data_IF_640390814905
#
_entry.id   IF_640390814905
#
_cell.length_a   1.000
_cell.length_b   1.000
_cell.length_c   1.000
_cell.angle_alpha   90.00
_cell.angle_beta   90.00
_cell.angle_gamma   90.00
#
_symmetry.space_group_name_H-M   'P 1'
#
loop_
_entity.id
_entity.type
_entity.pdbx_description
1 polymer ?
#
# COMPACT_ATOMS: atom_id res chain seq x y z
N UNK A 1 -8.89 -0.52 37.50
CA UNK A 1 -9.76 -0.28 38.37
C UNK A 1 -8.57 -0.23 39.89
N UNK A 2 -7.92 0.69 39.82
CA UNK A 2 -7.25 0.52 41.23
C UNK A 2 -7.99 1.05 42.71
N UNK A 3 -8.62 0.54 43.39
CA UNK A 3 -8.70 0.43 44.36
C UNK A 3 -8.22 0.38 45.68
N UNK A 4 -7.66 1.78 46.11
CA UNK A 4 -6.79 1.94 46.89
C UNK A 4 -8.12 1.94 48.66
N UNK A 5 -8.67 1.59 49.05
CA UNK A 5 -9.01 1.60 50.13
C UNK A 5 -7.94 0.51 51.21
N UNK A 6 -7.45 1.76 51.67
CA UNK A 6 -7.16 1.70 52.95
C UNK A 6 -5.51 2.37 53.40
N UNK A 7 -5.72 3.50 53.97
CA UNK A 7 -4.92 4.82 54.68
C UNK A 7 -4.55 5.64 53.35
N UNK A 8 -5.37 6.55 53.60
CA UNK A 8 -5.10 7.97 53.46
C UNK A 8 -4.80 8.62 52.16
N UNK A 9 -6.37 9.53 51.86
CA UNK A 9 -6.81 10.57 51.97
C UNK A 9 -7.83 10.69 51.32
N UNK A 10 -8.81 11.84 52.06
CA UNK A 10 -9.95 12.36 51.81
C UNK A 10 -9.98 13.45 51.01
N UNK A 11 -9.18 12.82 50.05
CA UNK A 11 -8.77 14.26 48.62
C UNK A 11 -9.32 13.73 47.34
N UNK A 12 -9.45 14.63 46.33
CA UNK A 12 -9.67 14.60 44.69
C UNK A 12 -8.75 13.79 44.19
N UNK A 13 -9.09 12.23 43.66
CA UNK A 13 -8.32 11.53 42.98
C UNK A 13 -7.49 12.43 41.75
N UNK A 14 -6.04 12.39 41.94
CA UNK A 14 -5.32 13.12 40.96
C UNK A 14 -5.35 12.77 39.14
N UNK A 15 -5.87 11.71 39.11
CA UNK A 15 -6.04 11.26 37.71
C UNK A 15 -7.18 12.13 37.19
N UNK A 16 -8.07 12.47 37.48
CA UNK A 16 -9.31 13.68 37.13
C UNK A 16 -8.50 14.45 35.98
N UNK A 17 -7.65 14.91 36.67
CA UNK A 17 -6.90 16.50 35.56
C UNK A 17 -6.38 15.54 34.35
N UNK A 18 -6.23 14.34 34.52
CA UNK A 18 -5.51 13.56 33.31
C UNK A 18 -7.00 12.88 32.24
N UNK A 19 -7.88 12.89 33.00
CA UNK A 19 -9.09 12.88 32.59
C UNK A 19 -9.94 14.16 31.52
N UNK A 20 -9.65 14.98 32.09
CA UNK A 20 -9.98 16.40 31.83
C UNK A 20 -9.29 16.73 30.69
N UNK A 21 -7.85 16.64 30.57
CA UNK A 21 -6.56 17.07 29.85
C UNK A 21 -7.41 16.16 28.51
N UNK A 22 -7.79 14.40 28.64
CA UNK A 22 -8.06 13.38 27.73
C UNK A 22 -9.39 14.00 27.09
N UNK A 23 -10.39 14.75 27.46
CA UNK A 23 -11.70 15.47 27.20
C UNK A 23 -10.91 16.61 26.47
N UNK A 24 -10.00 17.15 26.74
CA UNK A 24 -10.14 18.55 25.83
C UNK A 24 -9.20 18.16 24.34
N UNK A 25 -8.23 17.25 24.30
CA UNK A 25 -7.75 16.95 23.51
C UNK A 25 -8.56 16.28 22.87
N UNK A 26 -9.73 15.59 23.20
CA UNK A 26 -11.09 14.85 22.40
C UNK A 26 -11.94 15.75 21.85
N UNK A 27 -11.78 17.26 21.99
CA UNK A 27 -12.48 17.92 21.81
C UNK A 27 -12.80 18.66 20.50
N UNK A 28 -13.87 18.88 19.51
CA UNK A 28 -13.81 19.38 18.43
C UNK A 28 -13.47 20.80 18.21
N UNK A 29 -13.14 21.46 18.95
CA UNK A 29 -12.78 22.87 18.78
C UNK A 29 -10.91 22.65 18.96
N UNK A 30 -9.90 22.96 18.40
CA UNK A 30 -8.74 22.35 17.51
C UNK A 30 -7.95 23.18 19.01
N UNK A 31 -8.24 24.71 19.53
CA UNK A 31 -7.43 25.56 20.16
C UNK A 31 -7.99 24.63 21.70
N UNK A 32 -8.71 23.94 22.21
CA UNK A 32 -9.08 23.12 23.38
C UNK A 32 -7.86 22.28 23.34
N UNK A 33 -7.23 21.38 21.99
CA UNK A 33 -6.62 20.46 21.80
C UNK A 33 -5.19 20.94 22.29
N UNK A 34 -4.82 22.48 21.67
CA UNK A 34 -3.38 22.82 22.10
C UNK A 34 -3.03 23.22 23.73
N UNK A 35 -4.56 23.77 24.37
CA UNK A 35 -3.74 23.45 25.73
C UNK A 35 -4.03 22.51 26.15
N UNK A 36 -4.71 21.65 25.81
CA UNK A 36 -4.03 19.83 26.16
C UNK A 36 -3.11 19.99 26.59
N UNK A 37 -2.06 20.30 25.24
CA UNK A 37 -0.48 19.66 24.65
C UNK A 37 -0.09 20.40 25.66
N UNK A 38 -0.15 21.85 26.14
CA UNK A 38 0.25 22.63 27.21
C UNK A 38 0.54 22.40 28.21
N UNK A 39 -0.69 21.51 28.92
CA UNK A 39 -1.07 20.93 29.56
C UNK A 39 -0.61 19.64 30.51
N UNK A 40 -0.24 18.87 29.00
CA UNK A 40 0.71 17.69 29.25
C UNK A 40 2.31 17.74 29.33
N UNK A 41 2.85 18.70 28.55
CA UNK A 41 4.07 19.46 28.55
C UNK A 41 4.56 19.80 29.85
N UNK A 42 3.92 20.51 30.62
CA UNK A 42 3.55 21.48 32.02
C UNK A 42 3.94 20.39 32.68
N UNK A 43 3.00 19.43 32.92
CA UNK A 43 2.97 17.90 33.99
C UNK A 43 4.48 17.10 33.94
N UNK A 44 4.95 16.91 32.38
CA UNK A 44 5.70 15.97 32.15
C UNK A 44 7.41 17.08 32.65
N UNK A 45 7.15 18.38 31.91
CA UNK A 45 8.21 19.13 32.57
C UNK A 45 8.99 19.20 34.48
N UNK A 46 7.41 19.96 34.49
CA UNK A 46 7.51 19.47 36.57
C UNK A 46 7.83 17.95 37.17
N UNK A 47 7.51 17.13 36.01
CA UNK A 47 7.91 15.96 36.55
C UNK A 47 8.99 15.69 36.70
N UNK A 48 9.62 15.99 35.11
CA UNK A 48 11.33 15.85 35.31
C UNK A 48 12.22 17.02 36.06
N UNK A 49 11.69 17.87 36.51
CA UNK A 49 12.30 18.83 37.41
C UNK A 49 12.26 18.32 39.12
N UNK A 50 11.14 17.63 39.02
CA UNK A 50 10.97 17.23 40.49
C UNK A 50 12.03 16.04 40.76
N UNK A 51 12.05 15.16 40.02
CA UNK A 51 12.77 13.80 40.06
C UNK A 51 14.00 14.10 39.23
N UNK A 52 14.76 15.12 39.13
CA UNK A 52 15.82 15.40 38.10
C UNK A 52 15.86 14.80 36.75
N UNK A 53 15.24 14.02 36.09
CA UNK A 53 15.78 13.60 35.03
C UNK A 53 14.10 12.87 34.32
N UNK A 54 14.33 13.19 32.86
CA UNK A 54 13.09 12.83 32.21
C UNK A 54 12.43 11.19 32.30
N UNK A 55 13.91 10.51 32.23
CA UNK A 55 13.74 9.21 32.30
C UNK A 55 12.78 8.54 33.65
N UNK A 56 13.42 9.10 34.59
CA UNK A 56 12.74 9.08 36.00
C UNK A 56 11.15 9.18 35.60
N UNK A 57 11.02 10.76 35.40
CA UNK A 57 9.63 11.00 35.69
C UNK A 57 8.56 10.05 34.50
N UNK A 58 9.02 9.55 33.85
CA UNK A 58 8.18 8.74 32.91
C UNK A 58 8.36 7.14 33.42
N UNK A 59 8.76 6.87 34.84
CA UNK A 59 8.37 5.38 35.49
C UNK A 59 7.56 5.71 36.71
N UNK A 60 6.91 6.95 36.44
CA UNK A 60 5.96 7.51 37.33
C UNK A 60 4.30 6.71 36.57
N UNK A 61 3.41 5.67 37.90
CA UNK A 61 2.18 5.39 37.26
C UNK A 61 1.54 6.61 36.52
N UNK A 62 1.34 8.00 36.99
CA UNK A 62 1.07 8.88 36.09
C UNK A 62 1.06 8.49 34.72
N UNK A 63 2.32 8.35 33.97
CA UNK A 63 2.70 8.06 32.33
C UNK A 63 1.77 7.50 32.10
N UNK A 64 1.68 6.26 32.88
CA UNK A 64 1.02 4.99 32.65
C UNK A 64 -0.58 5.06 31.94
N UNK A 65 -1.27 5.99 33.12
CA UNK A 65 -2.68 6.27 32.87
C UNK A 65 -2.81 7.26 31.63
N UNK A 66 -1.85 8.40 31.72
CA UNK A 66 -1.97 9.37 30.79
C UNK A 66 -1.93 8.89 29.12
N UNK A 67 -0.89 7.83 28.73
CA UNK A 67 -1.12 6.72 27.55
C UNK A 67 -2.43 6.30 27.59
N UNK A 68 -2.90 5.30 28.46
CA UNK A 68 -4.19 4.47 28.19
C UNK A 68 -5.27 5.19 28.00
N UNK A 69 -5.19 6.81 28.85
CA UNK A 69 -6.45 7.60 28.65
C UNK A 69 -5.94 8.32 26.86
N UNK A 70 -4.72 8.91 26.81
CA UNK A 70 -5.00 9.72 25.30
C UNK A 70 -4.70 8.30 23.92
N UNK A 71 -4.67 7.01 24.42
CA UNK A 71 -4.84 6.24 23.31
C UNK A 71 -6.51 5.99 23.56
N UNK A 72 -6.70 5.88 24.55
CA UNK A 72 -8.65 5.41 23.86
C UNK A 72 -9.13 6.49 23.18
N UNK A 73 -8.08 7.48 22.85
CA UNK A 73 -9.30 8.96 22.41
C UNK A 73 -9.19 8.57 20.52
N UNK A 74 -8.08 7.58 20.36
CA UNK A 74 -7.55 6.91 19.29
C UNK A 74 -8.71 6.01 18.67
N UNK A 75 -9.87 5.37 19.74
CA UNK A 75 -10.86 4.53 19.83
C UNK A 75 -12.07 5.39 19.86
N UNK A 76 -12.61 6.07 20.59
CA UNK A 76 -13.85 6.76 19.90
C UNK A 76 -13.76 6.99 18.69
N UNK A 77 -15.69 6.96 19.09
CA UNK A 77 -16.36 7.00 17.68
C UNK A 77 -16.29 7.86 16.78
N UNK A 78 -15.99 9.46 17.65
CA UNK A 78 -16.04 10.44 16.81
C UNK A 78 -14.65 10.87 16.18
N UNK A 79 -14.38 11.40 14.89
CA UNK A 79 -13.38 11.49 13.91
C UNK A 79 -12.71 12.77 14.46
N UNK A 80 -13.09 13.59 15.53
CA UNK A 80 -12.33 14.97 16.21
C UNK A 80 -11.84 14.33 17.53
N UNK A 81 -12.17 13.44 18.20
CA UNK A 81 -11.49 12.71 19.25
C UNK A 81 -10.05 11.65 18.80
N UNK A 82 -10.61 10.93 17.72
CA UNK A 82 -9.22 10.33 17.11
C UNK A 82 -8.39 11.45 16.75
N UNK A 83 -8.62 12.01 16.07
CA UNK A 83 -7.64 13.56 15.98
C UNK A 83 -7.06 13.73 16.78
N UNK A 84 -7.27 13.71 18.00
CA UNK A 84 -6.98 14.63 19.12
C UNK A 84 -5.72 12.88 19.96
N UNK A 85 -6.40 11.50 19.89
CA UNK A 85 -5.74 10.58 20.16
C UNK A 85 -4.06 10.80 19.20
N UNK A 86 -4.60 10.57 17.90
CA UNK A 86 -3.03 10.94 17.26
C UNK A 86 -2.19 12.09 17.41
N UNK A 87 -2.73 13.36 17.96
CA UNK A 87 -1.96 14.11 18.04
C UNK A 87 -1.30 14.26 19.63
N UNK A 88 -1.73 13.46 20.46
CA UNK A 88 -1.71 13.12 21.78
C UNK A 88 -0.35 12.19 21.44
N UNK A 89 -0.64 11.07 21.10
CA UNK A 89 0.78 9.36 20.45
C UNK A 89 1.87 11.03 19.46
N UNK A 90 1.59 11.87 18.95
CA UNK A 90 3.07 12.55 18.55
C UNK A 90 3.47 13.41 19.32
N UNK A 91 3.01 14.26 20.38
CA UNK A 91 3.55 14.44 21.30
C UNK A 91 4.06 13.73 22.22
N UNK A 92 3.63 13.06 22.94
CA UNK A 92 4.26 11.53 23.00
C UNK A 92 5.52 11.04 23.13
N UNK A 93 5.28 10.35 21.71
CA UNK A 93 6.71 10.64 20.80
C UNK A 93 7.19 11.30 20.41
N UNK A 94 7.39 12.67 20.93
CA UNK A 94 8.35 13.44 20.62
C UNK A 94 8.65 14.01 21.61
N UNK A 95 8.35 14.56 22.87
CA UNK A 95 8.66 14.80 24.58
C UNK A 95 9.35 13.83 25.65
N UNK A 96 8.87 12.29 25.50
CA UNK A 96 9.44 11.19 26.08
C UNK A 96 10.84 10.70 25.73
N UNK A 97 11.39 10.00 26.61
CA UNK A 97 12.35 9.57 25.87
C UNK A 97 12.63 8.28 25.33
N UNK A 98 13.47 7.87 24.43
CA UNK A 98 13.13 6.71 23.52
C UNK A 98 12.89 5.63 24.14
N UNK A 99 13.39 4.85 25.05
CA UNK A 99 12.95 3.55 25.88
C UNK A 99 11.94 3.50 26.08
N UNK A 100 11.35 4.86 26.71
CA UNK A 100 9.39 4.37 27.57
C UNK A 100 8.75 4.79 25.69
N UNK A 101 9.22 5.12 24.76
CA UNK A 101 8.21 5.07 23.40
C UNK A 101 8.53 3.70 22.43
N UNK A 102 9.69 3.18 22.98
CA UNK A 102 10.31 1.68 22.52
C UNK A 102 8.89 1.05 23.29
N UNK A 103 8.54 1.20 24.67
CA UNK A 103 8.07 0.17 25.54
C UNK A 103 6.22 0.76 24.95
N UNK A 104 6.09 1.71 24.54
CA UNK A 104 4.99 1.66 24.14
C UNK A 104 4.45 1.65 22.43
N UNK A 105 5.30 1.81 21.80
CA UNK A 105 5.52 1.72 20.28
C UNK A 105 4.22 0.74 19.33
N UNK A 106 4.16 -0.61 20.02
CA UNK A 106 3.22 -1.24 19.83
C UNK A 106 1.86 -0.72 19.50
N UNK A 107 1.62 -0.73 21.32
CA UNK A 107 0.09 0.30 21.41
C UNK A 107 0.47 1.51 20.66
N UNK A 108 0.84 2.18 20.23
CA UNK A 108 0.55 3.36 19.24
C UNK A 108 0.92 2.77 17.57
N UNK A 109 1.15 2.36 17.65
CA UNK A 109 1.09 1.41 16.46
C UNK A 109 -0.18 1.26 16.20
N UNK A 110 -0.56 0.03 16.98
CA UNK A 110 -1.96 -0.71 17.00
C UNK A 110 -3.28 1.08 16.56
N UNK A 111 -3.43 1.86 17.53
CA UNK A 111 -3.81 3.24 17.75
C UNK A 111 -3.95 3.64 16.23
N UNK A 112 -2.82 4.01 15.70
CA UNK A 112 -2.73 4.38 14.64
C UNK A 112 -3.39 3.93 13.24
N UNK A 113 -2.85 2.56 13.15
CA UNK A 113 -3.56 1.87 13.18
C UNK A 113 -5.09 1.72 12.91
N UNK A 114 -5.36 1.98 13.83
CA UNK A 114 -7.50 1.77 14.15
C UNK A 114 -7.58 2.53 13.49
N UNK A 115 -7.30 4.25 14.06
CA UNK A 115 -7.86 5.21 13.39
C UNK A 115 -7.97 5.44 11.37
N UNK A 116 -6.76 4.94 11.08
CA UNK A 116 -6.98 4.83 9.96
C UNK A 116 -8.16 3.77 9.06
N UNK A 117 -8.01 2.70 10.00
CA UNK A 117 -8.89 1.62 9.64
C UNK A 117 -10.26 2.14 9.64
N UNK A 118 -10.86 2.98 10.93
CA UNK A 118 -12.06 3.12 11.17
C UNK A 118 -12.80 4.50 10.27
N UNK A 119 -11.63 5.66 10.12
CA UNK A 119 -11.92 6.76 9.25
C UNK A 119 -11.74 6.68 7.88
N UNK A 120 -11.73 4.93 7.33
CA UNK A 120 -11.32 4.81 5.74
C UNK A 120 -12.70 4.84 4.83
N UNK A 121 -12.40 6.03 4.07
CA UNK A 121 -13.94 6.76 3.25
C UNK A 121 -14.61 7.81 3.77
N UNK A 122 -14.15 8.00 5.18
CA UNK A 122 -14.81 9.25 5.92
C UNK A 122 -13.90 10.27 5.28
N UNK A 123 -15.10 11.89 5.17
CA UNK A 123 -14.65 13.23 4.74
C UNK A 123 -13.16 13.65 5.64
N UNK A 124 -13.37 12.65 6.49
CA UNK A 124 -11.90 13.17 7.64
C UNK A 124 -10.71 13.06 7.05
N UNK A 125 -10.29 13.28 5.92
CA UNK A 125 -8.52 13.10 5.25
C UNK A 125 -7.75 13.95 6.28
N UNK A 126 -8.22 14.92 6.58
CA UNK A 126 -6.73 15.09 7.77
C UNK A 126 -6.58 14.51 8.69
N UNK A 127 -6.98 13.66 9.35
CA UNK A 127 -7.11 12.51 10.52
C UNK A 127 -6.29 11.58 10.09
N UNK A 128 -6.56 10.84 8.94
CA UNK A 128 -5.99 9.89 8.12
C UNK A 128 -4.86 10.24 7.96
N UNK A 129 -4.53 11.29 7.37
CA UNK A 129 -3.10 11.96 6.87
C UNK A 129 -2.41 11.91 7.85
N UNK A 130 -2.97 12.86 9.04
CA UNK A 130 -1.93 13.23 10.33
C UNK A 130 -1.12 11.48 11.04
N UNK A 131 -2.31 10.61 10.91
CA UNK A 131 -2.10 9.46 11.56
C UNK A 131 -0.67 8.66 10.70
N UNK A 132 -1.26 8.40 9.22
CA UNK A 132 0.13 7.84 8.41
C UNK A 132 1.24 8.38 9.02
N UNK A 133 1.53 10.02 8.89
CA UNK A 133 2.81 10.74 9.26
C UNK A 133 3.26 10.83 10.74
N UNK A 134 2.25 10.20 11.57
CA UNK A 134 2.65 10.35 12.80
C UNK A 134 3.04 8.50 12.99
N UNK A 135 2.58 7.79 12.29
CA UNK A 135 3.42 6.59 12.42
C UNK A 135 4.63 6.48 11.74
N UNK A 136 4.78 6.98 10.40
CA UNK A 136 5.97 7.09 9.62
C UNK A 136 7.23 7.56 10.12
N UNK A 137 7.08 8.83 11.27
CA UNK A 137 7.71 9.39 12.35
C UNK A 137 7.94 8.45 13.32
N UNK A 138 6.98 7.61 14.13
CA UNK A 138 7.63 6.65 14.98
C UNK A 138 8.02 5.84 14.64
N UNK A 139 7.91 5.05 13.39
CA UNK A 139 8.48 4.06 13.37
C UNK A 139 10.09 4.39 12.49
N UNK A 140 10.38 5.65 12.52
CA UNK A 140 11.75 6.20 12.22
C UNK A 140 12.59 6.79 13.15
N UNK A 141 12.07 6.84 13.86
CA UNK A 141 12.84 7.35 15.82
C UNK A 141 12.78 6.08 16.06
N UNK A 142 11.93 5.30 16.13
CA UNK A 142 11.77 3.93 17.05
C UNK A 142 13.18 2.85 16.54
N UNK A 143 13.47 3.08 14.94
CA UNK A 143 14.12 2.28 14.00
C UNK A 143 15.58 2.40 13.49
N UNK A 144 15.62 4.28 13.59
CA UNK A 144 16.93 4.29 13.62
C UNK A 144 17.94 3.68 14.62
N UNK A 145 18.99 3.67 13.86
CA UNK A 145 20.48 2.86 14.64
C UNK A 145 20.83 3.71 15.76
N UNK A 146 20.80 3.00 16.99
CA UNK A 146 21.50 3.63 18.09
C UNK A 146 23.18 4.44 17.94
N UNK A 147 23.68 5.50 18.00
CA UNK A 147 24.67 5.85 18.27
C UNK A 147 25.63 5.31 19.26
N UNK A 148 26.90 4.83 19.63
CA UNK A 148 27.48 4.34 20.45
C UNK A 148 27.92 5.03 21.85
N UNK A 149 27.43 6.27 22.16
CA UNK A 149 26.75 6.66 23.23
C UNK A 149 25.61 6.64 23.90
N UNK A 150 24.69 5.83 23.00
CA UNK A 150 23.56 5.87 23.11
C UNK A 150 22.88 3.84 23.61
N UNK A 151 23.97 3.41 23.02
CA UNK A 151 23.90 2.22 22.91
C UNK A 151 24.05 1.46 24.85
N UNK A 152 23.08 1.31 25.62
CA UNK A 152 22.93 0.90 26.41
C UNK A 152 22.11 -0.31 26.30
N UNK A 153 22.61 -1.54 27.48
CA UNK A 153 21.98 -2.86 26.91
C UNK A 153 20.12 -2.87 27.02
N UNK A 154 19.86 -2.05 27.79
CA UNK A 154 18.40 -2.10 27.99
C UNK A 154 17.71 -1.07 27.10
N UNK A 155 18.23 -0.15 26.35
CA UNK A 155 17.68 0.51 25.53
C UNK A 155 17.56 -0.71 24.12
N UNK A 156 19.04 -0.95 23.77
CA UNK A 156 19.09 -1.88 22.71
C UNK A 156 18.14 -3.41 22.46
N UNK A 157 17.80 -3.69 23.86
CA UNK A 157 17.09 -4.69 24.43
C UNK A 157 15.37 -4.66 24.04
N UNK A 158 14.89 -3.25 24.59
CA UNK A 158 13.98 -2.74 24.57
C UNK A 158 13.77 -2.44 22.72
N UNK A 159 14.73 -1.72 21.92
CA UNK A 159 14.67 -1.53 20.18
C UNK A 159 14.00 -2.97 20.11
N UNK A 160 14.85 -4.06 19.84
CA UNK A 160 15.25 -5.79 19.33
C UNK A 160 13.57 -5.92 19.84
N UNK A 161 12.99 -5.77 21.03
CA UNK A 161 11.79 -6.48 21.57
C UNK A 161 10.62 -5.82 20.54
N UNK A 162 10.75 -4.12 21.02
CA UNK A 162 9.81 -3.35 20.17
C UNK A 162 9.69 -3.40 18.53
N UNK A 163 11.09 -3.81 18.19
CA UNK A 163 10.70 -4.05 16.79
C UNK A 163 10.13 -5.59 15.89
N UNK A 164 10.52 -6.44 16.84
CA UNK A 164 10.08 -7.46 16.43
C UNK A 164 8.42 -7.61 16.63
N UNK A 165 7.99 -6.98 17.81
CA UNK A 165 6.24 -6.58 17.85
C UNK A 165 6.19 -5.78 16.42
N UNK A 166 6.35 -4.88 16.15
CA UNK A 166 5.93 -3.78 15.43
C UNK A 166 6.56 -4.39 13.99
N UNK A 167 7.13 -5.44 13.74
CA UNK A 167 7.10 -5.94 12.13
C UNK A 167 6.39 -7.03 12.07
N UNK A 168 6.22 -7.95 13.36
CA UNK A 168 4.88 -9.29 13.67
C UNK A 168 3.67 -8.09 13.05
N UNK A 169 3.04 -7.02 13.60
CA UNK A 169 1.80 -6.44 13.44
C UNK A 169 1.63 -5.69 12.01
N UNK A 170 3.22 -5.68 11.38
CA UNK A 170 2.80 -4.86 10.17
C UNK A 170 2.69 -5.80 9.10
N UNK A 171 3.90 -7.22 9.41
CA UNK A 171 3.65 -8.16 8.51
C UNK A 171 1.92 -9.20 8.58
N UNK A 172 1.69 -8.75 9.48
CA UNK A 172 -0.24 -9.60 9.68
C UNK A 172 -0.75 -8.38 8.43
N UNK A 173 -0.74 -6.80 8.55
CA UNK A 173 -1.91 -6.04 7.99
C UNK A 173 -1.65 -6.27 6.44
N UNK A 174 0.07 -7.15 6.19
CA UNK A 174 0.60 -6.89 4.46
C UNK A 174 -1.33 -7.30 3.79
N UNK A 175 -1.79 -8.47 4.49
CA UNK A 175 -3.06 -9.17 3.55
C UNK A 175 -4.51 -8.52 4.17
N UNK A 176 -4.22 -7.38 4.57
CA UNK A 176 -5.56 -6.69 5.13
C UNK A 176 -6.74 -6.29 4.51
N UNK A 177 -8.09 -6.87 4.83
CA UNK A 177 -9.37 -6.35 3.55
C UNK A 177 -9.21 -4.86 3.48
N UNK A 178 -8.73 -4.25 4.97
CA UNK A 178 -8.84 -2.64 4.58
C UNK A 178 -7.50 -2.19 3.57
N UNK A 179 -8.21 -1.43 2.76
CA UNK A 179 -6.85 -0.96 1.57
C UNK A 179 -6.01 0.28 2.44
N UNK A 180 -7.05 1.44 3.17
CA UNK A 180 -5.73 2.09 3.89
C UNK A 180 -4.85 1.47 4.86
N UNK A 181 -5.39 0.32 5.63
CA UNK A 181 -4.40 0.04 6.84
C UNK A 181 -3.17 -1.21 5.65
N UNK A 182 -3.90 -1.72 4.79
CA UNK A 182 -2.78 -2.54 4.09
C UNK A 182 -1.65 -1.78 2.89
N UNK A 183 -2.44 -0.75 2.78
CA UNK A 183 -1.38 -0.06 1.73
C UNK A 183 -0.15 0.69 3.42
N UNK A 184 -0.55 1.00 3.87
CA UNK A 184 0.07 1.64 5.36
C UNK A 184 1.01 1.01 5.91
N UNK A 185 0.52 -0.91 6.02
CA UNK A 185 1.74 -1.46 6.78
C UNK A 185 3.06 -1.55 5.63
N UNK A 186 2.42 -2.06 4.11
CA UNK A 186 2.99 -2.25 3.12
C UNK A 186 4.31 -0.81 2.84
N UNK A 187 3.79 0.17 2.97
CA UNK A 187 4.36 1.07 2.87
C UNK A 187 5.63 1.46 4.36
N UNK A 188 5.03 0.87 5.31
CA UNK A 188 5.76 1.08 6.95
C UNK A 188 7.25 0.22 6.71
N UNK A 189 6.49 -1.22 6.37
CA UNK A 189 8.10 -1.91 5.57
C UNK A 189 9.04 -1.42 4.89
N UNK A 190 8.58 -0.52 3.80
CA UNK A 190 9.63 0.20 3.45
C UNK A 190 10.15 0.80 3.89
N UNK A 191 9.54 1.81 4.69
CA UNK A 191 9.78 2.87 5.56
C UNK A 191 11.08 2.47 6.44
N UNK A 192 10.48 1.01 7.26
CA UNK A 192 12.08 0.37 8.36
C UNK A 192 13.31 -0.20 7.34
N UNK A 193 12.84 -0.97 6.04
CA UNK A 193 13.98 -0.94 5.62
C UNK A 193 14.94 -0.18 4.71
N UNK A 194 14.49 0.98 4.50
CA UNK A 194 15.27 2.21 4.41
C UNK A 194 15.89 3.10 4.86
N UNK A 195 15.42 2.88 6.95
CA UNK A 195 15.94 3.37 7.96
C UNK A 195 17.02 2.56 8.59
N UNK A 196 16.80 1.41 8.58
CA UNK A 196 17.82 0.09 8.84
C UNK A 196 18.85 -0.51 7.83
N UNK A 197 18.68 -0.11 7.06
CA UNK A 197 19.43 -0.62 5.63
C UNK A 197 19.21 -1.64 5.13
N UNK A 198 18.67 -2.75 5.80
CA UNK A 198 17.99 -3.90 5.51
C UNK A 198 16.96 -3.91 4.32
N UNK A 199 17.35 -5.00 3.72
CA UNK A 199 16.02 -5.86 2.50
C UNK A 199 14.57 -5.82 3.20
N UNK A 200 13.55 -5.53 2.46
CA UNK A 200 12.08 -5.60 3.36
C UNK A 200 12.15 -7.22 3.62
N UNK A 201 12.51 -8.42 2.68
CA UNK A 201 12.54 -9.75 3.20
C UNK A 201 13.11 -10.11 4.32
N UNK A 202 14.56 -9.53 4.51
CA UNK A 202 15.14 -9.59 6.09
C UNK A 202 14.44 -9.33 7.18
N UNK A 203 13.31 -7.85 6.83
CA UNK A 203 12.70 -7.47 8.28
C UNK A 203 11.36 -8.19 8.55
N UNK A 204 10.90 -8.98 7.26
CA UNK A 204 9.51 -10.27 7.11
C UNK A 204 10.26 -10.97 7.43
N UNK A 205 11.23 -11.97 7.23
CA UNK A 205 11.44 -13.47 6.88
C UNK A 205 11.40 -13.64 9.19
N UNK A 206 11.69 -13.08 9.82
CA UNK A 206 11.10 -14.00 11.09
C UNK A 206 9.83 -14.11 11.46
N UNK A 207 8.96 -13.54 10.81
CA UNK A 207 7.27 -13.29 10.74
C UNK A 207 6.80 -14.29 9.71
N UNK A 208 7.35 -14.70 8.66
CA UNK A 208 6.98 -15.14 7.79
C UNK A 208 5.74 -15.81 7.99
N UNK A 209 5.55 -16.67 8.82
CA UNK A 209 4.60 -17.97 9.27
C UNK A 209 3.12 -17.32 9.52
N UNK A 210 3.09 -16.21 9.93
CA UNK A 210 1.86 -15.30 9.87
C UNK A 210 0.82 -15.06 8.41
N UNK A 211 1.86 -15.22 7.02
CA UNK A 211 1.73 -15.24 6.27
C UNK A 211 1.50 -16.63 5.31
N UNK A 212 1.61 -17.59 5.99
CA UNK A 212 2.03 -18.97 5.41
C UNK A 212 0.87 -19.89 4.93
N UNK A 213 -0.35 -19.51 5.61
CA UNK A 213 -1.57 -20.24 5.01
C UNK A 213 -2.45 -18.67 4.25
N UNK A 214 -1.88 -17.70 3.46
CA UNK A 214 -2.65 -16.28 2.96
C UNK A 214 -1.62 -15.89 1.57
N UNK A 215 -0.72 -16.08 1.43
CA UNK A 215 0.10 -16.47 0.61
C UNK A 215 0.98 -17.25 -0.01
N UNK A 216 0.93 -17.87 -0.63
CA UNK A 216 -0.70 -18.06 -1.65
C UNK A 216 -1.79 -18.72 -0.64
N UNK A 217 -2.70 -18.21 -0.56
CA UNK A 217 -4.31 -19.16 0.02
C UNK A 217 -3.83 -19.84 -0.10
N UNK A 218 -4.45 -20.95 0.63
CA UNK A 218 -4.14 -22.33 1.05
C UNK A 218 -5.54 -23.20 1.46
N UNK A 219 -6.05 -22.09 2.76
CA UNK A 219 -7.49 -22.72 3.44
C UNK A 219 -8.81 -22.39 2.53
N UNK A 220 -8.55 -21.45 2.04
CA UNK A 220 -9.95 -20.36 1.40
C UNK A 220 -9.78 -19.79 0.01
N UNK A 221 -10.93 -20.40 -0.65
CA UNK A 221 -10.85 -19.68 -2.11
C UNK A 221 -11.11 -18.24 -2.34
N UNK A 222 -10.64 -17.64 -3.19
CA UNK A 222 -10.87 -16.13 -3.17
C UNK A 222 -12.57 -16.21 -3.46
N UNK A 223 -13.07 -16.68 -4.19
CA UNK A 223 -14.63 -16.50 -4.41
C UNK A 223 -15.10 -16.47 -3.21
N UNK A 224 -14.66 -16.96 -2.36
CA UNK A 224 -15.57 -17.34 -1.25
C UNK A 224 -15.38 -16.14 -0.01
N UNK A 225 -14.88 -15.25 -0.11
CA UNK A 225 -14.48 -14.28 0.45
C UNK A 225 -15.05 -13.06 -0.02
N UNK A 226 -15.33 -11.97 0.67
CA UNK A 226 -15.78 -10.98 0.17
C UNK A 226 -14.72 -10.09 -0.44
N UNK A 227 -15.39 -9.04 -1.61
CA UNK A 227 -14.35 -8.35 -2.43
C UNK A 227 -13.15 -7.82 -2.02
N UNK A 228 -13.33 -6.98 -1.13
CA UNK A 228 -11.83 -5.68 -0.02
C UNK A 228 -11.27 -7.34 -0.01
N UNK A 229 -11.67 -8.59 1.17
CA UNK A 229 -10.55 -9.28 1.43
C UNK A 229 -10.22 -9.96 0.06
N UNK A 230 -10.64 -10.53 -1.19
CA UNK A 230 -10.22 -10.67 -2.33
C UNK A 230 -8.51 -9.90 -2.43
N UNK A 231 -9.27 -8.85 -3.13
CA UNK A 231 -8.06 -7.87 -2.93
C UNK A 231 -6.89 -7.38 -2.20
N UNK A 232 -6.99 -7.92 -1.10
CA UNK A 232 -6.11 -7.82 0.16
C UNK A 232 -5.16 -9.21 -0.13
N UNK A 233 -5.93 -10.02 -0.28
CA UNK A 233 -4.82 -11.50 -0.67
C UNK A 233 -4.13 -11.08 -2.23
N UNK A 234 -4.80 -10.95 -2.89
CA UNK A 234 -4.24 -10.56 -4.14
C UNK A 234 -3.05 -9.42 -4.18
N UNK A 235 -3.49 -8.63 -3.36
CA UNK A 235 -2.16 -7.62 -3.27
C UNK A 235 -0.91 -7.86 -2.50
N UNK A 236 -1.18 -8.47 -0.93
CA UNK A 236 -0.22 -9.23 -0.43
C UNK A 236 0.59 -9.98 -1.04
N UNK A 237 0.34 -10.61 -1.56
CA UNK A 237 0.87 -11.78 -2.85
C UNK A 237 1.90 -11.37 -3.76
N UNK A 238 1.01 -10.40 -4.44
CA UNK A 238 1.86 -9.55 -5.11
C UNK A 238 2.93 -8.79 -4.50
N UNK A 239 2.66 -8.02 -3.21
CA UNK A 239 4.24 -7.68 -2.22
C UNK A 239 4.75 -8.29 -2.05
N UNK A 240 4.64 -9.58 -1.58
CA UNK A 240 5.83 -10.60 -0.76
C UNK A 240 6.49 -11.37 -1.90
N UNK A 241 5.98 -11.35 -3.65
CA UNK A 241 6.47 -12.36 -4.66
C UNK A 241 7.51 -11.34 -5.37
N UNK A 242 6.97 -9.78 -5.01
CA UNK A 242 7.97 -9.25 -5.96
C UNK A 242 8.88 -8.22 -5.12
N UNK A 243 9.45 -9.09 -3.63
CA UNK A 243 10.32 -8.47 -3.03
C UNK A 243 11.97 -9.43 -3.73
N UNK A 244 12.62 -8.55 -3.24
CA UNK A 244 13.93 -9.16 -3.83
C UNK A 244 14.77 -9.46 -2.37
N UNK A 245 15.43 -10.47 -2.01
CA UNK A 245 14.73 -12.14 -2.59
C UNK A 245 13.19 -12.08 -2.26
N UNK A 246 12.40 -13.14 -3.11
CA UNK A 246 11.32 -13.15 -3.12
C UNK A 246 11.00 -14.14 -1.69
N UNK A 247 9.76 -13.18 -0.92
CA UNK A 247 9.73 -13.87 0.60
C UNK A 247 8.81 -15.13 0.62
N UNK A 248 7.75 -15.46 -0.22
CA UNK A 248 6.91 -16.14 -0.86
C UNK A 248 6.90 -16.66 -2.32
N UNK A 249 7.09 -18.02 -3.01
CA UNK A 249 7.19 -18.27 -4.48
C UNK A 249 5.72 -19.20 -4.54
N UNK A 250 5.20 -19.22 -5.55
CA UNK A 250 4.30 -19.74 -5.70
C UNK A 250 4.62 -21.13 -6.94
N UNK A 251 3.87 -22.26 -6.42
CA UNK A 251 4.04 -23.92 -7.11
C UNK A 251 2.73 -24.42 -8.04
N UNK A 252 3.33 -24.45 -9.20
CA UNK A 252 1.83 -25.02 -9.75
C UNK A 252 1.92 -26.18 -9.61
N UNK A 253 2.73 -27.48 -8.85
CA UNK A 253 2.60 -28.39 -8.70
C UNK A 253 1.46 -28.52 -7.23
N UNK A 254 1.31 -27.48 -6.10
CA UNK A 254 0.97 -27.49 -5.63
C UNK A 254 -0.92 -27.21 -5.17
N UNK A 255 -1.90 -27.94 -5.21
CA UNK A 255 -3.06 -27.84 -5.72
C UNK A 255 -3.87 -26.64 -5.38
N UNK A 256 -3.88 -26.05 -3.91
CA UNK A 256 -4.26 -24.93 -3.49
C UNK A 256 -3.44 -23.82 -4.55
N UNK A 257 -2.25 -23.54 -4.77
CA UNK A 257 -1.48 -22.24 -5.72
C UNK A 257 -2.07 -22.86 -6.98
N UNK A 258 -2.24 -23.52 -7.73
CA UNK A 258 -2.74 -24.37 -8.90
C UNK A 258 -4.58 -23.74 -9.16
N UNK A 259 -5.25 -23.73 -7.74
CA UNK A 259 -6.34 -23.11 -7.90
C UNK A 259 -6.38 -21.56 -7.63
N UNK A 260 -5.81 -21.34 -6.87
CA UNK A 260 -5.34 -19.62 -6.57
C UNK A 260 -5.04 -18.89 -7.90
N UNK A 261 -4.46 -19.52 -8.84
CA UNK A 261 -3.84 -18.79 -9.87
C UNK A 261 -5.00 -18.55 -11.46
N UNK A 262 -5.29 -20.20 -10.85
CA UNK A 262 -6.85 -20.11 -11.62
C UNK A 262 -8.10 -19.07 -11.61
N UNK A 263 -8.34 -18.85 -10.28
CA UNK A 263 -9.34 -17.82 -9.91
C UNK A 263 -8.60 -16.24 -10.30
N UNK A 264 -7.23 -16.20 -10.27
CA UNK A 264 -6.61 -14.91 -11.10
C UNK A 264 -7.32 -14.60 -12.43
N UNK A 265 -6.99 -15.78 -13.28
CA UNK A 265 -7.07 -15.84 -14.34
C UNK A 265 -8.51 -15.99 -14.78
N UNK A 266 -9.04 -16.89 -14.15
CA UNK A 266 -10.68 -16.19 -14.08
C UNK A 266 -11.01 -14.86 -13.73
N UNK A 267 -10.67 -14.17 -13.20
CA UNK A 267 -11.18 -12.39 -12.57
C UNK A 267 -10.89 -12.13 -14.26
N UNK A 268 -9.80 -12.34 -14.32
CA UNK A 268 -9.25 -11.02 -15.86
C UNK A 268 -9.87 -11.67 -17.04
N UNK A 269 -10.08 -13.17 -16.87
CA UNK A 269 -10.84 -13.48 -18.46
C UNK A 269 -12.35 -13.25 -18.57
N UNK A 270 -13.16 -13.88 -17.34
CA UNK A 270 -14.56 -14.07 -17.53
C UNK A 270 -15.08 -12.59 -17.95
N UNK A 271 -16.84 -12.50 -18.33
CA UNK A 271 -17.27 -11.65 -18.62
C UNK A 271 -18.07 -10.99 -17.35
N UNK A 272 -17.97 -9.81 -17.54
CA UNK A 272 -19.05 -9.19 -16.20
C UNK A 272 -20.04 -9.70 -15.46
N UNK A 273 -21.10 -9.72 -16.84
CA UNK A 273 -22.26 -10.84 -16.75
C UNK A 273 -21.47 -12.01 -15.84
N UNK A 274 -20.92 -12.70 -16.03
CA UNK A 274 -21.06 -13.79 -15.34
C UNK A 274 -20.17 -14.23 -13.76
N UNK A 275 -19.62 -13.09 -13.72
CA UNK A 275 -19.02 -12.44 -12.24
C UNK A 275 -20.06 -11.70 -11.56
N UNK A 276 -20.82 -11.35 -11.72
CA UNK A 276 -21.91 -10.03 -11.51
C UNK A 276 -22.65 -11.52 -10.77
N UNK A 277 -23.06 -12.97 -10.83
CA UNK A 277 -23.93 -13.78 -11.20
C UNK A 277 -23.57 -14.36 -9.38
N UNK A 278 -22.27 -14.20 -9.50
CA UNK A 278 -21.50 -14.65 -7.36
C UNK A 278 -21.74 -13.58 -6.56
N UNK A 279 -22.52 -14.62 -5.43
CA UNK A 279 -22.86 -13.88 -4.36
C UNK A 279 -21.87 -12.76 -3.36
N UNK A 280 -20.25 -13.23 -3.78
CA UNK A 280 -19.27 -11.88 -3.28
C UNK A 280 -19.23 -10.33 -4.55
N UNK A 281 -19.86 -10.93 -5.05
CA UNK A 281 -19.95 -9.35 -6.23
C UNK A 281 -21.20 -8.60 -6.70
N UNK A 282 -21.90 -9.57 -6.12
CA UNK A 282 -23.77 -8.77 -6.41
C UNK A 282 -23.95 -7.37 -5.73
N UNK A 283 -23.42 -6.45 -4.34
CA UNK A 283 -23.38 -5.26 -4.32
C UNK A 283 -22.06 -4.53 -4.36
N UNK A 284 -20.98 -4.88 -5.04
CA UNK A 284 -20.43 -3.95 -5.86
C UNK A 284 -20.59 -3.15 -7.04
N UNK A 285 -20.23 -1.61 -7.06
CA UNK A 285 -20.44 -0.97 -8.33
C UNK A 285 -19.41 -1.28 -9.49
N UNK A 286 -18.55 -1.59 -8.79
CA UNK A 286 -17.85 -1.86 -10.56
C UNK A 286 -16.51 -3.09 -9.74
N UNK A 287 -16.54 -3.88 -10.89
CA UNK A 287 -15.53 -4.97 -10.44
C UNK A 287 -13.97 -4.65 -11.01
N UNK A 288 -13.84 -3.51 -11.75
CA UNK A 288 -12.36 -2.87 -11.85
C UNK A 288 -11.27 -3.35 -10.98
N UNK A 289 -11.89 -3.20 -9.79
CA UNK A 289 -10.74 -2.74 -8.59
C UNK A 289 -10.64 -4.00 -8.17
N UNK A 290 -10.99 -5.56 -8.84
CA UNK A 290 -10.61 -6.78 -8.30
C UNK A 290 -9.71 -7.11 -9.67
N UNK A 291 -10.13 -6.60 -11.20
CA UNK A 291 -8.98 -7.10 -11.76
C UNK A 291 -8.05 -6.84 -11.96
N UNK A 292 -7.35 -5.49 -11.66
CA UNK A 292 -6.42 -4.45 -11.42
C UNK A 292 -5.84 -5.03 -10.67
N UNK A 293 -6.43 -5.87 -9.27
CA UNK A 293 -5.49 -6.67 -8.32
C UNK A 293 -5.40 -7.98 -8.59
N UNK A 294 -6.07 -8.80 -9.67
CA UNK A 294 -5.68 -10.04 -10.18
C UNK A 294 -4.42 -9.72 -11.20
N UNK A 295 -4.51 -8.65 -12.36
CA UNK A 295 -3.43 -8.30 -12.77
C UNK A 295 -2.53 -7.68 -12.65
N UNK A 296 -2.18 -7.21 -11.39
CA UNK A 296 -0.58 -7.14 -10.64
C UNK A 296 -0.25 -8.54 -10.31
N UNK A 297 -1.11 -9.21 -9.57
CA UNK A 297 -1.01 -10.89 -8.75
C UNK A 297 -0.04 -11.40 -10.22
N UNK A 298 -0.79 -11.81 -11.17
CA UNK A 298 -0.67 -12.56 -12.30
C UNK A 298 0.68 -11.96 -12.77
N UNK A 299 0.90 -10.75 -13.23
CA UNK A 299 2.30 -9.92 -13.78
C UNK A 299 3.50 -10.47 -13.02
N UNK A 300 3.30 -10.71 -11.60
CA UNK A 300 4.39 -10.70 -10.57
C UNK A 300 4.38 -12.38 -10.84
N UNK A 301 3.78 -13.36 -11.34
CA UNK A 301 4.22 -14.33 -11.70
C UNK A 301 5.01 -14.57 -12.26
N UNK A 302 5.77 -13.97 -13.01
CA UNK A 302 6.54 -13.74 -14.59
C UNK A 302 7.70 -14.84 -14.37
N UNK A 303 7.92 -15.05 -13.19
CA UNK A 303 9.12 -16.06 -12.67
C UNK A 303 8.67 -18.05 -12.87
N UNK A 304 7.31 -17.84 -13.45
CA UNK A 304 6.88 -19.10 -13.93
C UNK A 304 6.34 -19.54 -15.32
N UNK A 305 7.37 -20.02 -15.77
CA UNK A 305 7.71 -20.08 -17.12
C UNK A 305 6.52 -20.93 -17.70
N UNK A 306 5.42 -21.64 -17.19
CA UNK A 306 4.66 -22.77 -17.82
C UNK A 306 3.19 -21.61 -17.82
N UNK A 307 3.02 -21.01 -17.28
CA UNK A 307 2.08 -19.62 -17.29
C UNK A 307 2.44 -18.50 -17.75
N UNK A 308 3.45 -18.07 -18.60
CA UNK A 308 3.70 -17.11 -19.44
C UNK A 308 2.82 -16.65 -20.61
N UNK A 309 2.41 -17.78 -21.46
CA UNK A 309 1.50 -17.45 -22.79
C UNK A 309 -0.06 -17.00 -22.48
N UNK A 310 -0.31 -17.34 -20.86
CA UNK A 310 -1.63 -17.33 -20.68
C UNK A 310 -1.60 -15.94 -20.02
N UNK A 311 -0.84 -15.28 -18.61
CA UNK A 311 -0.29 -14.12 -18.13
C UNK A 311 -0.62 -13.15 -19.30
N UNK A 312 0.28 -13.13 -20.69
CA UNK A 312 0.26 -12.18 -21.55
C UNK A 312 -0.93 -12.11 -22.23
N UNK A 313 -1.75 -13.32 -22.54
CA UNK A 313 -3.03 -13.05 -23.09
C UNK A 313 -4.09 -12.42 -22.22
N UNK A 314 -3.77 -12.76 -20.98
CA UNK A 314 -4.59 -12.26 -19.74
C UNK A 314 -4.25 -10.36 -19.87
N UNK A 315 -2.93 -9.96 -20.20
CA UNK A 315 -2.50 -8.76 -20.13
C UNK A 315 -3.03 -8.19 -21.67
N UNK A 316 -2.60 -8.35 -22.82
CA UNK A 316 -2.93 -8.19 -23.81
C UNK A 316 -4.99 -8.16 -24.05
N UNK A 317 -5.47 -9.06 -23.04
CA UNK A 317 -7.05 -7.95 -23.14
C UNK A 317 -7.07 -7.16 -22.17
N UNK A 318 -6.87 -7.24 -21.25
CA UNK A 318 -7.05 -5.28 -20.47
C UNK A 318 -6.32 -4.58 -21.17
N UNK A 319 -4.87 -4.49 -21.84
CA UNK A 319 -4.76 -3.40 -22.81
C UNK A 319 -5.56 -2.88 -23.85
N UNK A 320 -6.58 -3.88 -24.11
CA UNK A 320 -7.50 -4.05 -25.66
C UNK A 320 -8.99 -3.72 -24.65
N UNK A 321 -9.14 -2.99 -23.50
CA UNK A 321 -10.38 -3.14 -22.32
C UNK A 321 -10.53 -1.21 -23.28
N UNK A 322 -12.09 -1.26 -22.90
CA UNK A 322 -12.79 0.14 -23.09
C UNK A 322 -12.68 0.88 -21.23
N UNK A 323 -12.49 0.61 -20.89
CA UNK A 323 -12.20 0.90 -19.58
C UNK A 323 -10.96 1.53 -19.36
N UNK A 324 -10.32 2.48 -19.15
CA UNK A 324 -9.05 3.58 -19.33
C UNK A 324 -8.04 2.82 -17.80
N UNK A 325 -9.05 2.75 -16.50
CA UNK A 325 -8.22 2.46 -15.50
C UNK A 325 -7.64 0.89 -15.86
N UNK A 326 -8.28 -0.16 -16.18
CA UNK A 326 -7.87 -1.49 -16.61
C UNK A 326 -6.82 -1.46 -17.92
N UNK A 327 -6.88 -0.49 -18.73
CA UNK A 327 -5.95 -0.47 -19.89
C UNK A 327 -4.50 0.17 -19.22
N UNK A 328 -4.91 1.36 -18.31
CA UNK A 328 -3.46 2.12 -17.54
C UNK A 328 -2.94 0.39 -16.48
N UNK A 329 -3.92 0.23 -16.14
CA UNK A 329 -2.67 -1.17 -14.82
C UNK A 329 -2.43 -2.40 -15.96
N UNK A 330 -3.10 -2.85 -16.97
CA UNK A 330 -2.64 -3.63 -18.48
C UNK A 330 -1.16 -2.61 -18.94
N UNK A 331 -0.87 -1.49 -19.77
CA UNK A 331 -0.09 -1.15 -19.79
C UNK A 331 1.60 -1.54 -18.36
N UNK A 332 1.13 -0.75 -17.56
CA UNK A 332 1.98 -0.99 -16.27
C UNK A 332 2.43 -2.32 -15.72
N UNK A 333 1.33 -3.23 -15.41
CA UNK A 333 1.48 -4.50 -15.50
C UNK A 333 2.45 -5.12 -17.10
N UNK A 334 2.08 -4.54 -18.40
CA UNK A 334 2.79 -5.49 -18.80
C UNK A 334 4.20 -4.91 -18.81
N UNK A 335 4.49 -3.83 -18.98
CA UNK A 335 6.44 -3.26 -18.35
C UNK A 335 6.63 -3.83 -17.46
N UNK A 336 6.24 -4.16 -16.16
CA UNK A 336 6.57 -5.25 -14.76
C UNK A 336 7.07 -6.53 -15.32
N UNK A 337 6.11 -7.07 -16.31
CA UNK A 337 6.45 -8.44 -16.60
C UNK A 337 7.33 -9.02 -17.82
N UNK A 338 7.38 -7.63 -18.58
CA UNK A 338 8.87 -8.05 -19.60
C UNK A 338 10.33 -7.59 -19.05
N UNK A 339 10.39 -6.29 -17.65
CA UNK A 339 11.59 -6.30 -17.05
C UNK A 339 12.22 -7.67 -16.27
N UNK A 340 11.33 -8.66 -16.19
CA UNK A 340 11.18 -9.87 -15.25
C UNK A 340 11.36 -11.10 -16.17
N UNK A 341 10.53 -10.81 -17.54
CA UNK A 341 10.50 -12.12 -18.37
C UNK A 341 11.56 -11.94 -19.97
N UNK A 342 12.14 -13.41 -19.84
CA UNK A 342 12.67 -13.17 -21.60
C UNK A 342 11.69 -14.11 -22.14
N UNK A 343 11.45 -13.07 -23.38
CA UNK A 343 9.87 -13.33 -23.72
C UNK A 343 10.75 -13.86 -25.66
N UNK A 344 10.06 -14.97 -25.55
CA UNK A 344 10.28 -15.07 -27.67
C UNK A 344 9.45 -14.92 -28.10
N UNK A 345 10.27 -13.96 -29.54
CA UNK A 345 9.19 -13.14 -30.13
C UNK A 345 8.14 -13.56 -30.95
N UNK A 346 7.65 -14.78 -31.68
CA UNK A 346 7.05 -15.44 -32.17
C UNK A 346 5.69 -15.34 -31.49
N UNK A 347 5.48 -15.25 -29.69
CA UNK A 347 4.39 -15.25 -28.99
C UNK A 347 4.25 -14.17 -29.15
N UNK A 348 4.80 -13.21 -28.80
CA UNK A 348 4.39 -11.71 -29.18
C UNK A 348 3.88 -11.23 -30.57
N UNK A 349 4.07 -12.43 -31.61
CA UNK A 349 3.68 -11.40 -32.95
C UNK A 349 2.22 -12.45 -32.78
N UNK A 350 2.00 -13.60 -32.32
CA UNK A 350 0.74 -13.48 -32.22
C UNK A 350 -0.32 -12.95 -31.85
N UNK A 351 0.42 -12.18 -30.39
CA UNK A 351 -1.19 -11.87 -29.82
C UNK A 351 -1.23 -10.12 -30.54
N UNK A 352 -0.22 -9.72 -31.07
CA UNK A 352 -0.29 -8.75 -31.80
C UNK A 352 -1.16 -8.47 -33.27
N UNK A 353 -0.76 -9.57 -33.92
CA UNK A 353 -1.59 -9.55 -35.05
C UNK A 353 -2.76 -9.10 -35.30
N UNK A 354 -4.00 -9.40 -33.96
CA UNK A 354 -5.25 -8.46 -34.41
C UNK A 354 -5.19 -7.02 -34.44
N UNK A 355 -4.06 -6.55 -33.57
CA UNK A 355 -4.05 -5.04 -33.47
C UNK A 355 -3.59 -4.43 -34.96
N UNK A 356 -2.43 -4.83 -35.27
CA UNK A 356 -1.56 -4.77 -36.68
C UNK A 356 -2.86 -4.93 -37.74
N UNK A 357 -3.63 -5.57 -37.65
CA UNK A 357 -4.94 -6.10 -38.80
C UNK A 357 -5.65 -4.92 -38.48
N UNK A 358 -6.18 -4.45 -37.39
CA UNK A 358 -7.09 -3.88 -37.17
C UNK A 358 -6.36 -2.23 -37.45
N UNK A 359 -5.19 -1.98 -37.01
CA UNK A 359 -4.45 -0.90 -37.84
C UNK A 359 -4.02 -0.59 -39.19
N UNK A 360 -4.35 -1.80 -40.19
CA UNK A 360 -4.09 -1.59 -41.61
C UNK A 360 -5.57 -1.43 -42.28
N UNK A 361 -6.35 -1.49 -41.24
CA UNK A 361 -7.85 -1.36 -41.64
C UNK A 361 -8.71 0.80 -41.53
N UNK A 362 -7.70 1.64 -41.95
CA UNK A 362 -7.74 2.72 -41.53
C UNK A 362 -8.45 3.99 -41.30
N UNK A 363 -9.87 3.02 -41.92
CA UNK A 363 -11.26 3.28 -42.53
C UNK A 363 -12.22 3.24 -41.34
N UNK A 364 -11.64 2.07 -40.34
CA UNK A 364 -12.84 1.62 -39.40
C UNK A 364 -12.29 2.26 -37.46
N UNK A 365 -11.55 2.78 -37.47
CA UNK A 365 -10.72 3.17 -36.57
C UNK A 365 -11.88 4.48 -35.88
N UNK A 366 -12.73 3.92 -34.99
CA UNK A 366 -13.60 4.91 -34.03
C UNK A 366 -12.60 5.81 -32.95
N UNK A 367 -12.92 7.20 -33.04
CA UNK A 367 -12.71 7.95 -31.99
C UNK A 367 -12.84 7.45 -30.05
N UNK A 368 -12.71 5.87 -29.85
CA UNK A 368 -12.99 5.79 -28.63
C UNK A 368 -11.28 5.46 -27.75
N UNK A 369 -10.50 5.95 -28.61
CA UNK A 369 -8.95 5.84 -27.90
C UNK A 369 -8.43 7.11 -27.63
N UNK A 370 -9.16 7.27 -26.40
CA UNK A 370 -8.39 9.25 -25.83
C UNK A 370 -7.68 8.32 -24.24
N UNK A 371 -6.22 7.83 -24.91
CA UNK A 371 -5.40 7.72 -23.75
C UNK A 371 -4.14 8.66 -24.10
N UNK A 372 -3.79 9.34 -23.02
CA UNK A 372 -2.74 9.99 -22.72
C UNK A 372 -1.35 10.18 -23.50
N UNK A 373 -0.87 11.78 -23.62
CA UNK A 373 -0.30 12.42 -24.09
C UNK A 373 1.43 11.89 -24.24
N UNK A 374 1.97 11.29 -22.77
CA UNK A 374 2.84 10.84 -22.98
C UNK A 374 3.76 9.77 -24.26
N UNK A 375 3.21 9.37 -25.05
CA UNK A 375 3.55 8.83 -26.28
C UNK A 375 3.98 9.16 -27.53
N UNK A 376 3.98 10.93 -27.91
CA UNK A 376 4.13 11.33 -28.87
C UNK A 376 5.80 11.34 -29.20
N UNK A 377 6.24 11.86 -28.56
CA UNK A 377 7.79 12.15 -28.52
C UNK A 377 8.37 10.67 -29.41
N UNK A 378 7.82 9.61 -28.91
CA UNK A 378 9.20 8.25 -29.04
C UNK A 378 8.22 8.13 -30.64
N UNK A 379 7.29 8.61 -30.63
CA UNK A 379 6.05 8.12 -32.05
C UNK A 379 7.20 9.20 -33.45
N UNK A 380 7.28 10.46 -33.04
CA UNK A 380 8.32 11.05 -33.74
C UNK A 380 9.54 10.77 -34.15
N UNK A 381 10.28 9.94 -33.74
CA UNK A 381 11.46 9.55 -34.07
C UNK A 381 11.09 8.27 -34.64
N UNK A 382 10.68 7.40 -34.69
CA UNK A 382 10.50 6.35 -35.13
C UNK A 382 9.41 6.40 -36.67
N UNK A 383 8.72 6.93 -36.79
CA UNK A 383 8.00 7.89 -38.40
C UNK A 383 9.25 8.17 -39.09
N UNK A 384 10.54 8.98 -38.49
CA UNK A 384 11.55 9.46 -39.28
C UNK A 384 12.00 8.40 -40.01
N UNK A 385 12.79 7.36 -38.91
CA UNK A 385 13.39 5.97 -39.78
C UNK A 385 12.15 5.15 -40.30
N UNK A 386 10.83 4.85 -40.09
CA UNK A 386 10.25 4.04 -41.23
C UNK A 386 10.16 5.22 -42.23
N UNK A 387 9.91 6.12 -42.29
CA UNK A 387 9.16 6.89 -43.82
C UNK A 387 10.46 7.24 -44.31
N UNK A 388 11.72 7.28 -43.84
CA UNK A 388 12.90 7.30 -44.35
C UNK A 388 13.11 5.78 -45.33
N UNK A 389 12.74 4.53 -44.29
CA UNK A 389 13.04 3.27 -45.49
C UNK A 389 12.14 2.71 -46.12
N UNK A 390 10.59 3.38 -46.09
CA UNK A 390 9.59 3.23 -47.08
C UNK A 390 10.04 4.28 -48.34
N UNK A 391 10.42 5.72 -48.17
CA UNK A 391 10.74 6.45 -49.29
C UNK A 391 12.06 6.04 -50.46
N UNK A 392 12.40 4.57 -50.32
CA UNK A 392 13.65 4.21 -51.11
C UNK A 392 13.26 4.24 -51.91
N UNK A 393 11.91 4.38 -52.63
CA UNK A 393 11.19 3.98 -54.26
C UNK A 393 9.65 4.58 -54.03
N UNK A 394 10.04 5.57 -54.79
CA UNK A 394 8.81 6.15 -54.96
C UNK A 394 8.68 8.36 -55.30
N UNK A 395 9.12 9.02 -56.44
CA UNK A 395 9.16 10.14 -56.79
C UNK A 395 7.72 10.66 -57.07
N UNK A 396 6.53 11.08 -55.89
CA UNK A 396 5.73 12.15 -56.81
C UNK A 396 5.49 13.12 -56.26
N UNK A 397 5.18 14.43 -56.12
CA UNK A 397 4.50 15.76 -55.93
C UNK A 397 3.22 15.64 -55.44
N UNK A 398 2.60 16.74 -54.33
CA UNK A 398 1.66 17.42 -54.24
C UNK A 398 0.93 17.37 -53.30
N UNK A 399 0.62 18.59 -52.15
CA UNK A 399 -0.33 18.63 -51.59
C UNK A 399 -0.82 18.16 -50.01
N UNK A 400 -0.53 19.13 -48.96
CA UNK A 400 -0.85 18.80 -47.63
C UNK A 400 -2.20 19.05 -47.64
N UNK A 401 -3.15 18.01 -47.65
CA UNK A 401 -4.81 18.23 -46.88
C UNK A 401 -4.85 17.85 -45.17
N UNK A 402 -5.52 18.79 -44.80
CA UNK A 402 -5.94 18.62 -43.22
C UNK A 402 -6.20 17.95 -42.36
N UNK A 403 -6.09 16.02 -43.00
CA UNK A 403 -6.95 15.07 -42.42
C UNK A 403 -5.73 14.58 -41.45
N UNK A 404 -4.77 14.95 -41.75
CA UNK A 404 -2.76 13.70 -41.35
C UNK A 404 -3.03 14.13 -39.71
N UNK A 405 -3.44 15.46 -39.19
CA UNK A 405 -3.33 15.62 -37.68
C UNK A 405 -4.03 14.97 -36.69
N UNK A 406 -5.01 14.48 -37.14
CA UNK A 406 -6.45 13.83 -36.16
C UNK A 406 -5.93 12.67 -36.25
N UNK A 407 -5.26 11.67 -37.67
CA UNK A 407 -4.80 10.45 -37.68
C UNK A 407 -3.86 10.22 -37.44
N UNK A 408 -2.56 10.96 -37.30
CA UNK A 408 -1.11 10.47 -36.47
C UNK A 408 -1.26 11.04 -35.03
N UNK A 409 -2.32 11.62 -34.43
CA UNK A 409 -2.61 11.43 -33.21
C UNK A 409 -3.29 10.15 -32.44
N UNK A 410 -4.09 9.91 -33.45
CA UNK A 410 -4.92 8.20 -32.93
C UNK A 410 -4.14 7.20 -33.59
N UNK A 411 -2.74 7.05 -34.09
CA UNK A 411 -1.71 6.34 -34.66
C UNK A 411 -1.48 6.26 -33.17
N UNK A 412 -0.94 7.38 -32.59
CA UNK A 412 0.18 7.59 -31.02
C UNK A 412 -0.04 6.30 -30.17
N UNK A 413 -1.39 6.39 -29.83
CA UNK A 413 -1.78 5.32 -28.36
C UNK A 413 -1.67 3.75 -28.83
N UNK A 414 -1.86 3.58 -30.33
CA UNK A 414 -2.15 1.95 -30.97
C UNK A 414 -0.15 1.77 -30.36
N UNK A 415 0.60 2.78 -30.16
CA UNK A 415 2.04 2.19 -29.91
C UNK A 415 2.60 1.92 -28.42
N UNK A 416 1.71 2.16 -27.84
CA UNK A 416 2.58 1.99 -26.55
C UNK A 416 2.53 0.14 -26.17
N UNK A 417 1.92 -0.37 -26.50
CA UNK A 417 2.17 -1.94 -25.87
C UNK A 417 3.26 -2.38 -26.74
N UNK A 418 3.36 -1.72 -28.29
CA UNK A 418 4.19 -2.20 -28.89
C UNK A 418 5.60 -1.64 -29.28
N UNK A 419 5.66 -0.52 -28.59
CA UNK A 419 6.70 0.28 -28.24
C UNK A 419 7.31 -0.46 -26.72
N UNK A 420 6.75 -0.83 -26.07
CA UNK A 420 6.81 -1.45 -24.45
C UNK A 420 7.41 -2.99 -24.99
N UNK A 421 6.77 -3.40 -26.27
CA UNK A 421 7.41 -4.95 -26.34
C UNK A 421 8.60 -5.02 -27.03
N UNK A 422 8.85 -3.76 -28.06
CA UNK A 422 10.17 -3.41 -28.96
C UNK A 422 11.21 -2.78 -28.26
N UNK A 423 10.96 -2.27 -27.15
CA UNK A 423 12.38 -1.39 -26.54
C UNK A 423 12.91 -2.14 -25.50
N UNK A 424 12.65 -3.78 -25.21
CA UNK A 424 13.62 -4.92 -24.18
C UNK A 424 13.93 -5.78 -25.36
N UNK A 425 13.54 -5.14 -26.50
CA UNK A 425 14.74 -6.18 -27.45
C UNK A 425 15.91 -5.55 -28.36
#
# INVERSE_FOLDING_TARGET
MFHSEENGSKGMDPLVLIDAIAICMAYEEKELCKIGEVALAVIFDVASIILGSKERACQLPLFSYIVERLCACCYEQAWYAKLGGVVSIKFLMERLPLIWVLQNQQTFLKALLFVMMDLTGEVSNGAVAMAKTTLEQLLIRCATPLKDEEKVEEITNAQEKSFHLVTHDLVREVTSPNPTVRKQAMHSLQVLAQVTGKGVTMIMEPHKEVLQDMVPPKKHLLRHQPANAQIGLMEGNTFCTTLQPRLFTMDLNVVEHKVFYSELLNLCEAEDATLMKLPCYKSLSSLVPLRIAALNALAACNYLPQSREKIIAALFKALNSTNNELQEAGEACMRKFLEGATIEVDQIHTHMRPLLMMLGDYRSLTLNVNCSLSSQQHLRKWMEVVVITHKGGQRSEGNVSTGHADFLSSISAIFSPIVVCFKVI
#
